data_IF_806945784869
#
_entry.id   IF_806945784869
#
_cell.length_a   1.000
_cell.length_b   1.000
_cell.length_c   1.000
_cell.angle_alpha   90.00
_cell.angle_beta   90.00
_cell.angle_gamma   90.00
#
_symmetry.space_group_name_H-M   'P 1'
#
loop_
_entity.id
_entity.type
_entity.pdbx_description
1 polymer ?
#
# COMPACT_ATOMS: atom_id res chain seq x y z
N UNK A 1 12.04 -7.67 5.72
CA UNK A 1 11.23 -7.87 6.71
C UNK A 1 10.68 -8.83 6.46
N UNK A 2 10.38 -10.01 7.05
CA UNK A 2 8.96 -11.12 6.54
C UNK A 2 7.28 -10.50 7.21
N UNK A 3 7.05 -9.83 6.70
CA UNK A 3 5.36 -9.78 6.89
C UNK A 3 4.03 -10.75 6.49
N UNK A 4 3.66 -11.23 7.61
CA UNK A 4 2.66 -12.52 7.62
C UNK A 4 1.26 -11.49 7.32
N UNK A 5 0.42 -11.88 5.96
CA UNK A 5 -0.50 -11.44 5.87
C UNK A 5 -1.90 -11.69 5.43
N UNK A 6 -3.11 -11.87 5.84
CA UNK A 6 -4.56 -12.87 4.95
C UNK A 6 -5.24 -11.45 5.17
N UNK A 7 -5.78 -10.99 3.75
CA UNK A 7 -6.79 -10.49 3.70
C UNK A 7 -8.45 -11.41 3.16
N UNK A 8 -9.33 -10.87 3.76
CA UNK A 8 -10.59 -11.51 4.43
C UNK A 8 -11.74 -10.19 3.84
N UNK A 9 -12.32 -10.76 2.53
CA UNK A 9 -13.80 -10.00 1.71
C UNK A 9 -14.75 -9.58 3.36
N UNK A 10 -14.80 -8.84 3.53
CA UNK A 10 -16.02 -8.32 4.55
C UNK A 10 -17.41 -8.07 3.78
N UNK A 11 -18.29 -8.25 3.83
CA UNK A 11 -19.50 -7.93 3.17
C UNK A 11 -20.81 -7.01 4.17
N UNK A 12 -20.29 -7.01 5.28
CA UNK A 12 -21.24 -6.22 6.49
C UNK A 12 -19.76 -5.12 7.15
N UNK A 13 -19.11 -4.50 6.53
CA UNK A 13 -18.39 -3.20 7.76
C UNK A 13 -19.10 -3.05 8.79
N UNK A 14 -19.81 -2.72 9.10
CA UNK A 14 -20.44 -2.21 10.00
C UNK A 14 -20.40 -3.20 11.54
N UNK A 15 -20.68 -4.38 10.99
CA UNK A 15 -21.20 -6.19 11.79
C UNK A 15 -19.76 -5.63 12.48
N UNK A 16 -18.58 -6.13 11.43
CA UNK A 16 -17.69 -6.06 11.76
C UNK A 16 -17.11 -5.15 12.64
N UNK A 17 -16.87 -3.82 12.63
CA UNK A 17 -16.88 -2.70 13.55
C UNK A 17 -17.51 -3.21 15.17
N UNK A 18 -18.39 -3.62 14.65
CA UNK A 18 -19.71 -3.27 16.50
C UNK A 18 -18.78 -4.78 16.83
N UNK A 19 -18.31 -5.97 16.43
CA UNK A 19 -17.78 -7.36 16.80
C UNK A 19 -16.16 -6.27 17.14
N UNK A 20 -15.60 -5.92 16.46
CA UNK A 20 -14.61 -5.38 17.23
C UNK A 20 -14.39 -4.70 18.43
N UNK A 21 -15.53 -3.43 18.91
CA UNK A 21 -15.19 -2.95 19.55
C UNK A 21 -16.02 -4.06 21.26
N UNK A 22 -16.98 -5.01 20.84
CA UNK A 22 -17.25 -6.02 21.73
C UNK A 22 -15.93 -6.70 22.41
N UNK A 23 -15.13 -6.98 21.17
CA UNK A 23 -13.85 -7.66 21.88
C UNK A 23 -12.72 -6.11 22.38
N UNK A 24 -12.87 -5.35 22.28
CA UNK A 24 -12.05 -4.44 22.98
C UNK A 24 -11.22 -3.62 22.44
N UNK A 25 -11.56 -3.99 21.14
CA UNK A 25 -10.81 -3.13 19.49
C UNK A 25 -11.30 -1.60 19.47
N UNK A 26 -10.77 -0.86 19.79
CA UNK A 26 -10.75 0.49 19.43
C UNK A 26 -10.17 0.76 18.23
N UNK A 27 -11.11 2.11 17.87
CA UNK A 27 -10.86 3.38 16.76
C UNK A 27 -9.70 3.84 16.97
N UNK A 28 -8.85 4.12 15.86
CA UNK A 28 -7.24 4.70 15.98
C UNK A 28 -7.30 6.05 14.75
N UNK A 29 -7.75 5.60 13.48
CA UNK A 29 -7.96 6.80 12.49
C UNK A 29 -8.02 6.27 11.24
N UNK A 30 -8.45 7.23 10.26
CA UNK A 30 -8.69 6.58 9.14
C UNK A 30 -7.47 6.84 8.26
N UNK A 31 -7.30 6.12 6.89
CA UNK A 31 -6.01 6.34 5.79
C UNK A 31 -7.03 6.17 4.43
N UNK A 32 -6.46 7.04 4.00
CA UNK A 32 -6.62 7.63 2.42
C UNK A 32 -4.96 6.90 2.13
N UNK A 33 -5.04 5.66 0.79
CA UNK A 33 -3.66 5.39 0.02
C UNK A 33 -4.04 5.74 -1.18
N UNK A 34 -3.22 6.07 -1.42
CA UNK A 34 -3.33 6.27 -3.33
C UNK A 34 -1.48 5.39 -4.04
N UNK A 35 -1.78 4.18 -3.93
CA UNK A 35 -0.97 3.35 -4.17
C UNK A 35 -0.76 3.36 -5.83
N UNK A 36 0.45 4.04 -6.17
CA UNK A 36 0.98 4.23 -7.74
C UNK A 36 2.19 2.42 -7.85
N UNK A 37 1.80 1.09 -8.55
CA UNK A 37 2.89 0.91 -9.16
C UNK A 37 3.06 0.76 -10.52
N UNK A 38 4.81 0.56 -10.41
CA UNK A 38 5.76 0.33 -11.63
C UNK A 38 6.51 -0.95 -12.08
N UNK A 39 6.67 -1.11 -13.09
CA UNK A 39 7.16 -2.02 -13.28
C UNK A 39 8.56 -1.69 -14.14
N UNK A 40 9.33 -2.22 -14.25
CA UNK A 40 10.73 -1.84 -14.65
C UNK A 40 11.00 -2.13 -16.53
N UNK A 41 11.47 -0.98 -16.75
CA UNK A 41 11.87 -0.87 -18.21
C UNK A 41 11.56 -2.05 -19.05
N UNK A 42 11.00 -1.56 -20.34
CA UNK A 42 10.82 -2.52 -21.37
C UNK A 42 12.24 -3.39 -21.83
N UNK A 43 12.23 -4.68 -21.70
CA UNK A 43 13.16 -6.20 -22.20
C UNK A 43 14.13 -6.04 -20.96
N UNK A 44 13.71 -5.55 -19.44
CA UNK A 44 14.14 -5.97 -18.43
C UNK A 44 13.09 -7.12 -17.81
N UNK A 45 13.15 -7.12 -16.00
CA UNK A 45 12.56 -8.40 -15.59
C UNK A 45 11.54 -7.69 -15.08
N UNK A 46 10.08 -8.51 -16.15
CA UNK A 46 8.59 -8.17 -15.48
C UNK A 46 8.35 -8.72 -14.45
N UNK A 47 7.86 -7.12 -12.80
CA UNK A 47 7.53 -7.87 -11.55
C UNK A 47 5.67 -8.65 -12.09
N UNK A 48 5.18 -8.85 -12.57
CA UNK A 48 4.01 -9.40 -13.14
C UNK A 48 4.19 -10.84 -13.72
N UNK A 49 5.32 -11.08 -14.13
CA UNK A 49 5.89 -12.59 -14.23
C UNK A 49 6.38 -12.73 -13.09
N UNK A 50 7.35 -12.26 -12.05
CA UNK A 50 8.04 -13.06 -11.27
C UNK A 50 7.52 -12.61 -10.00
N UNK A 51 6.20 -12.31 -9.80
CA UNK A 51 5.21 -11.94 -8.40
C UNK A 51 5.96 -10.96 -8.14
N UNK A 52 6.57 -10.00 -8.45
CA UNK A 52 6.96 -8.87 -7.06
C UNK A 52 6.24 -7.91 -7.51
N UNK A 53 6.79 -6.59 -6.96
CA UNK A 53 5.90 -5.42 -7.18
C UNK A 53 6.80 -3.97 -6.56
N UNK A 54 6.74 -2.84 -7.20
CA UNK A 54 7.61 -1.81 -6.96
C UNK A 54 6.31 -0.75 -6.81
N UNK A 55 6.08 0.13 -5.45
CA UNK A 55 4.72 0.93 -5.42
C UNK A 55 5.66 2.28 -4.48
N UNK A 56 4.42 3.58 -5.29
CA UNK A 56 5.33 4.85 -4.14
C UNK A 56 3.32 4.59 -4.07
N UNK A 57 3.85 4.56 -2.65
CA UNK A 57 2.07 5.30 -2.01
C UNK A 57 2.00 6.77 -1.05
N UNK A 58 1.43 7.62 -1.45
CA UNK A 58 0.97 8.67 -0.44
C UNK A 58 -0.35 7.89 0.47
N UNK A 59 0.00 8.37 1.84
CA UNK A 59 -0.83 7.68 2.66
C UNK A 59 -1.15 9.39 4.01
N UNK A 60 -2.68 9.65 3.36
CA UNK A 60 -3.54 10.49 4.40
C UNK A 60 -4.53 10.08 5.17
N UNK A 61 -3.64 10.68 6.50
CA UNK A 61 -4.53 10.10 7.92
C UNK A 61 -5.32 11.27 7.79
N UNK A 62 -6.76 10.78 8.47
CA UNK A 62 -7.80 11.75 8.62
C UNK A 62 -8.69 10.95 10.03
N UNK A 63 -9.58 11.99 10.69
CA UNK A 63 -10.35 10.90 11.46
C UNK A 63 -11.78 10.92 10.74
N UNK A 64 -12.53 9.40 11.43
CA UNK A 64 -14.01 9.57 10.34
C UNK A 64 -14.93 10.55 10.50
N UNK A 65 -15.04 11.27 11.55
CA UNK A 65 -15.81 12.51 11.29
C UNK A 65 -15.44 14.02 10.37
N UNK A 66 -14.09 13.42 9.62
CA UNK A 66 -13.83 15.03 9.07
C UNK A 66 -12.82 13.89 8.65
N UNK A 67 -12.61 13.80 6.84
CA UNK A 67 -12.30 13.58 5.72
C UNK A 67 -11.51 14.59 5.19
N UNK A 68 -11.95 15.63 4.91
CA UNK A 68 -11.07 16.57 4.04
C UNK A 68 -9.77 17.49 4.71
N UNK A 69 -10.57 16.89 6.39
CA UNK A 69 -8.78 17.38 7.24
C UNK A 69 -8.13 16.49 7.34
N UNK A 70 -7.10 16.21 6.48
CA UNK A 70 -5.83 15.67 6.70
C UNK A 70 -4.99 16.13 7.75
N UNK A 71 -4.77 14.79 8.73
CA UNK A 71 -3.94 15.33 9.89
C UNK A 71 -2.49 15.10 9.52
N UNK A 72 -1.99 14.32 9.12
CA UNK A 72 -0.79 13.54 9.08
C UNK A 72 -0.95 12.73 7.23
N UNK A 73 0.30 13.64 6.35
CA UNK A 73 0.80 12.79 5.25
C UNK A 73 2.08 12.26 5.07
N UNK A 74 1.98 11.22 4.83
CA UNK A 74 3.59 10.11 4.65
C UNK A 74 3.23 9.32 3.12
N UNK A 75 4.59 9.39 2.93
CA UNK A 75 5.21 8.38 1.39
C UNK A 75 5.89 7.54 1.90
N UNK A 76 5.55 6.49 1.00
CA UNK A 76 6.53 5.29 0.99
C UNK A 76 7.44 4.58 -0.36
N UNK A 77 7.73 4.64 -0.57
CA UNK A 77 8.53 3.59 -1.48
C UNK A 77 8.74 2.01 -0.97
N UNK A 78 8.24 1.14 -1.63
CA UNK A 78 7.98 -0.19 -1.77
C UNK A 78 8.16 -0.88 -2.41
N UNK A 79 9.21 -2.46 -2.32
CA UNK A 79 9.81 -3.14 -2.83
C UNK A 79 9.35 -4.58 -2.29
N UNK A 80 8.46 -5.41 -3.07
CA UNK A 80 7.83 -6.14 -2.76
C UNK A 80 8.08 -7.21 -3.67
N UNK A 81 8.88 -8.45 -3.05
CA UNK A 81 9.59 -9.42 -3.36
C UNK A 81 8.40 -10.83 -3.29
N UNK A 82 8.61 -11.52 -4.46
CA UNK A 82 7.56 -12.84 -4.74
C UNK A 82 6.91 -13.00 -3.36
N UNK A 83 5.92 -14.07 -3.70
CA UNK A 83 5.47 -14.47 -2.29
C UNK A 83 6.40 -15.67 -2.17
N UNK A 84 6.89 -16.33 -0.59
CA UNK A 84 7.00 -17.10 0.02
C UNK A 84 5.86 -18.51 0.28
N UNK A 85 5.27 -18.26 -0.15
CA UNK A 85 3.31 -19.15 0.36
C UNK A 85 2.54 -18.93 -0.99
N UNK A 86 1.61 -19.84 -1.01
CA UNK A 86 0.56 -19.73 -2.00
C UNK A 86 -0.69 -19.12 -0.77
N UNK A 87 -0.70 -19.57 0.48
CA UNK A 87 -2.18 -19.86 1.38
C UNK A 87 -2.37 -18.28 2.06
N UNK A 88 -1.21 -17.43 2.09
CA UNK A 88 -0.85 -15.94 2.90
C UNK A 88 -0.08 -15.21 1.59
N UNK A 89 -0.29 -13.91 1.99
CA UNK A 89 0.71 -12.46 1.07
C UNK A 89 1.75 -12.62 1.74
N UNK A 90 2.33 -13.50 2.44
CA UNK A 90 3.99 -12.82 3.23
C UNK A 90 4.85 -13.29 2.12
N UNK A 91 5.60 -12.30 2.15
CA UNK A 91 6.88 -12.15 1.04
C UNK A 91 7.78 -11.04 1.58
N UNK A 92 8.67 -10.99 1.39
CA UNK A 92 10.05 -10.07 1.84
C UNK A 92 9.87 -8.77 1.24
N UNK A 93 9.74 -7.78 2.11
CA UNK A 93 9.24 -6.23 1.84
C UNK A 93 10.45 -5.51 2.57
N UNK A 94 10.75 -4.01 1.35
CA UNK A 94 11.52 -2.88 1.84
C UNK A 94 10.97 -2.19 1.46
N UNK A 95 10.96 -1.72 2.71
CA UNK A 95 9.79 -0.10 2.72
C UNK A 95 10.43 1.24 3.58
N UNK A 96 11.50 2.09 2.68
CA UNK A 96 11.20 3.27 3.25
C UNK A 96 10.30 4.49 3.28
N UNK A 97 10.26 5.43 4.18
CA UNK A 97 9.44 6.74 4.13
C UNK A 97 10.17 7.17 3.12
N UNK A 98 9.75 8.19 2.68
CA UNK A 98 9.99 9.31 1.69
C UNK A 98 9.38 10.53 2.26
N UNK A 99 10.54 11.66 1.82
CA UNK A 99 10.17 12.74 2.12
C UNK A 99 9.17 13.84 0.90
N UNK A 100 10.11 13.45 -0.05
CA UNK A 100 9.07 13.96 -1.15
C UNK A 100 8.81 13.05 -2.28
N UNK A 101 7.15 12.77 -2.31
CA UNK A 101 6.99 11.25 -3.99
C UNK A 101 7.43 11.82 -5.10
N UNK A 102 7.57 12.74 -5.16
CA UNK A 102 7.89 13.64 -7.22
C UNK A 102 8.88 13.18 -6.99
N UNK A 103 10.03 13.60 -6.34
CA UNK A 103 11.17 13.43 -6.88
C UNK A 103 11.25 11.80 -7.25
N UNK A 104 10.88 10.98 -6.26
CA UNK A 104 10.96 9.58 -5.99
C UNK A 104 10.49 9.34 -7.91
N UNK A 105 9.21 9.59 -7.96
CA UNK A 105 8.64 9.44 -9.26
C UNK A 105 9.54 10.00 -10.26
N UNK A 106 10.08 10.96 -10.47
CA UNK A 106 10.96 11.75 -11.08
C UNK A 106 12.35 11.03 -11.82
N UNK A 107 12.51 10.27 -10.73
CA UNK A 107 13.87 9.42 -10.54
C UNK A 107 13.38 8.31 -10.85
N UNK A 108 12.25 7.27 -10.58
CA UNK A 108 12.26 6.37 -11.40
C UNK A 108 11.60 6.84 -12.54
N UNK A 109 11.19 7.67 -13.28
CA UNK A 109 10.65 7.57 -14.78
C UNK A 109 11.70 8.22 -15.41
N UNK A 110 13.40 8.68 -14.99
CA UNK A 110 14.44 8.80 -15.52
C UNK A 110 15.44 7.51 -15.70
N UNK A 111 14.94 7.09 -14.75
CA UNK A 111 15.84 5.24 -14.57
C UNK A 111 14.53 4.24 -15.79
N UNK A 112 13.50 4.63 -16.35
CA UNK A 112 12.88 4.37 -17.21
C UNK A 112 12.12 3.69 -16.43
N UNK A 113 11.41 3.45 -15.24
CA UNK A 113 10.23 2.54 -14.77
C UNK A 113 9.07 3.26 -15.12
N UNK A 114 8.34 2.30 -15.38
CA UNK A 114 6.67 2.41 -16.35
C UNK A 114 5.91 2.43 -15.09
N UNK A 115 5.11 3.34 -15.14
CA UNK A 115 3.41 3.46 -14.24
C UNK A 115 2.44 2.23 -14.86
N UNK A 116 2.53 1.82 -13.82
CA UNK A 116 1.39 0.54 -14.33
C UNK A 116 -0.39 1.08 -14.24
N UNK A 117 -0.64 1.02 -12.93
CA UNK A 117 -1.76 1.34 -12.40
C UNK A 117 -1.74 2.03 -11.11
N UNK A 118 -2.33 3.19 -10.68
CA UNK A 118 -2.66 4.02 -9.25
C UNK A 118 -4.15 2.85 -8.36
N UNK A 119 -3.64 2.42 -7.36
CA UNK A 119 -5.22 2.29 -6.81
C UNK A 119 -5.60 2.62 -5.54
N UNK A 120 -6.69 3.69 -5.55
CA UNK A 120 -6.59 4.27 -4.57
C UNK A 120 -7.99 3.70 -3.71
N UNK A 121 -7.89 3.79 -2.58
CA UNK A 121 -8.49 2.92 -1.43
C UNK A 121 -8.91 3.80 0.14
N UNK A 122 -9.81 3.19 0.96
CA UNK A 122 -10.00 3.80 2.36
C UNK A 122 -9.52 2.69 3.17
N UNK A 123 -8.72 2.93 4.27
CA UNK A 123 -8.83 1.62 5.32
C UNK A 123 -8.51 2.27 6.99
#
# INVERSE_FOLDING_TARGET
>A
MIEVEIKVQISDPTLIRKKFVEKQGSYKFSLIHEDTYFNMPKGLRDFKQTDEALRLRKSSRFTRNNRDKIQQLEYFYTYKGRKLDILTKTRNEIEIKLDNIEKMKEILDLLGFREVITIKKER
#
